data_IF_948256001023
#
_entry.id   IF_948256001023
#
_cell.length_a   1.000
_cell.length_b   1.000
_cell.length_c   1.000
_cell.angle_alpha   90.00
_cell.angle_beta   90.00
_cell.angle_gamma   90.00
#
_symmetry.space_group_name_H-M   'P 1'
#
loop_
_entity.id
_entity.type
_entity.pdbx_description
1 polymer ?
#
# COMPACT_ATOMS: atom_id res chain seq x y z
N UNK A 1 -8.18 -23.96 58.82
CA UNK A 1 -9.04 -25.48 58.59
C UNK A 1 -9.74 -25.26 57.25
N UNK A 2 -8.89 -25.69 55.99
CA UNK A 2 -7.82 -26.49 55.82
C UNK A 2 -8.04 -26.39 53.96
N UNK A 3 -7.40 -26.04 53.33
CA UNK A 3 -6.29 -26.34 52.27
C UNK A 3 -6.67 -27.65 51.20
N UNK A 4 -6.69 -27.07 49.80
CA UNK A 4 -6.38 -27.48 48.81
C UNK A 4 -5.85 -26.99 47.83
N UNK A 5 -4.96 -26.34 47.24
CA UNK A 5 -4.52 -26.07 45.81
C UNK A 5 -4.34 -27.66 45.36
N UNK A 6 -4.31 -27.62 43.97
CA UNK A 6 -3.49 -28.28 43.22
C UNK A 6 -3.89 -27.85 41.81
N UNK A 7 -2.80 -27.84 41.00
CA UNK A 7 -2.78 -26.99 39.50
C UNK A 7 -2.31 -27.85 38.81
N UNK A 8 -3.05 -27.99 37.56
CA UNK A 8 -2.91 -28.79 36.70
C UNK A 8 -2.13 -28.27 35.49
N UNK A 9 -0.44 -28.19 35.43
CA UNK A 9 0.05 -27.72 34.38
C UNK A 9 0.12 -28.93 33.57
N UNK A 10 0.13 -28.69 32.08
CA UNK A 10 0.27 -29.45 31.13
C UNK A 10 0.70 -28.89 29.78
N UNK A 11 2.24 -28.84 30.18
CA UNK A 11 3.45 -28.58 28.65
C UNK A 11 3.54 -30.01 28.30
N UNK A 12 3.19 -30.06 27.03
CA UNK A 12 3.34 -30.66 26.07
C UNK A 12 4.01 -29.78 24.99
N UNK A 13 5.25 -29.78 24.69
CA UNK A 13 6.03 -29.77 23.53
C UNK A 13 5.70 -30.30 22.17
N UNK A 14 6.02 -29.10 21.13
CA UNK A 14 6.66 -29.01 19.93
C UNK A 14 7.28 -30.35 19.63
N UNK A 15 6.26 -30.76 18.19
CA UNK A 15 6.73 -30.90 16.89
C UNK A 15 6.25 -30.90 15.97
N UNK A 16 7.85 -30.38 15.27
CA UNK A 16 7.86 -29.42 14.19
C UNK A 16 7.25 -30.89 12.60
N UNK A 17 7.30 -30.56 11.88
CA UNK A 17 7.42 -30.58 10.39
C UNK A 17 7.96 -29.35 9.35
N UNK A 18 8.98 -29.62 9.36
CA UNK A 18 9.77 -28.73 7.63
C UNK A 18 9.59 -29.98 7.34
N UNK A 19 8.61 -29.50 5.76
CA UNK A 19 8.79 -29.90 4.35
C UNK A 19 9.41 -28.97 3.72
N UNK A 20 10.24 -28.80 3.03
CA UNK A 20 10.28 -27.95 2.05
C UNK A 20 9.87 -28.53 0.86
N UNK A 21 9.76 -27.70 -0.03
CA UNK A 21 9.52 -28.08 -1.53
C UNK A 21 9.65 -26.71 -1.76
N UNK A 22 11.11 -26.69 -2.89
CA UNK A 22 11.75 -25.40 -3.30
C UNK A 22 11.72 -26.62 -4.78
N UNK A 23 10.37 -25.72 -5.00
CA UNK A 23 9.81 -25.85 -7.01
C UNK A 23 10.56 -24.47 -7.44
N UNK A 24 11.39 -24.33 -8.16
CA UNK A 24 12.31 -23.21 -9.29
C UNK A 24 11.20 -23.78 -10.10
N UNK A 25 10.57 -22.77 -10.54
CA UNK A 25 9.63 -22.87 -11.78
C UNK A 25 10.94 -21.73 -12.81
N UNK A 26 10.41 -22.14 -14.11
CA UNK A 26 11.60 -21.66 -14.95
C UNK A 26 10.87 -20.93 -15.37
N UNK A 27 11.13 -19.64 -15.31
CA UNK A 27 10.93 -18.39 -16.21
C UNK A 27 10.90 -18.62 -18.01
N UNK A 28 10.41 -18.98 -18.81
CA UNK A 28 10.99 -18.69 -20.14
C UNK A 28 11.31 -17.22 -20.20
N UNK A 29 12.49 -17.61 -20.96
CA UNK A 29 13.63 -16.54 -21.59
C UNK A 29 12.69 -15.76 -22.94
N UNK A 30 12.88 -14.24 -22.41
CA UNK A 30 12.56 -13.20 -23.69
C UNK A 30 13.13 -13.30 -25.13
N UNK A 31 12.03 -14.17 -25.82
CA UNK A 31 12.57 -14.32 -27.50
C UNK A 31 13.61 -13.42 -27.44
N UNK A 32 14.02 -13.33 -28.84
CA UNK A 32 15.17 -12.50 -29.88
C UNK A 32 14.36 -11.37 -30.22
N UNK A 33 14.88 -9.89 -29.97
CA UNK A 33 14.74 -9.22 -30.55
C UNK A 33 15.52 -8.84 -32.12
N UNK A 34 14.15 -9.44 -32.71
CA UNK A 34 14.79 -8.82 -34.49
C UNK A 34 15.17 -7.70 -34.81
N UNK A 35 16.81 -8.00 -35.43
CA UNK A 35 17.41 -7.11 -35.80
C UNK A 35 16.93 -6.26 -37.11
N UNK A 36 16.89 -4.83 -37.66
CA UNK A 36 16.11 -4.42 -38.40
C UNK A 36 17.44 -2.86 -38.46
N UNK A 37 18.88 -3.78 -39.08
CA UNK A 37 19.80 -2.46 -39.10
C UNK A 37 19.47 -1.65 -40.67
N UNK A 38 19.43 -0.33 -40.56
CA UNK A 38 20.02 -0.24 -42.37
C UNK A 38 20.58 1.69 -41.99
N UNK A 39 21.81 1.92 -42.08
CA UNK A 39 22.70 3.48 -41.59
C UNK A 39 22.38 4.54 -42.10
N UNK A 40 23.14 5.46 -41.23
CA UNK A 40 23.70 6.56 -42.24
C UNK A 40 22.77 7.84 -42.20
N UNK A 41 23.36 9.01 -42.41
CA UNK A 41 25.30 9.76 -41.44
C UNK A 41 24.63 10.97 -41.07
N UNK A 42 25.71 10.70 -39.96
CA UNK A 42 26.25 12.16 -39.00
C UNK A 42 25.92 13.76 -39.36
N UNK A 43 25.55 14.41 -38.27
CA UNK A 43 26.29 15.63 -37.78
C UNK A 43 26.70 15.81 -36.53
N UNK A 44 27.91 15.69 -36.34
CA UNK A 44 28.32 16.34 -34.93
C UNK A 44 28.45 17.69 -34.67
N UNK A 45 27.60 17.61 -33.60
CA UNK A 45 28.02 19.43 -33.03
C UNK A 45 27.91 19.36 -31.37
N UNK A 46 29.22 19.07 -30.56
CA UNK A 46 28.90 19.77 -29.49
C UNK A 46 30.26 21.23 -29.75
N UNK A 47 30.21 21.88 -28.94
CA UNK A 47 29.88 22.01 -27.66
C UNK A 47 29.44 22.78 -26.08
N UNK A 48 29.36 22.72 -25.21
CA UNK A 48 29.85 23.22 -24.49
C UNK A 48 29.02 23.40 -22.83
N UNK A 49 29.84 23.32 -21.77
CA UNK A 49 29.44 23.45 -20.58
C UNK A 49 28.86 23.99 -20.04
N UNK A 50 27.52 24.36 -19.59
CA UNK A 50 26.83 25.42 -18.51
C UNK A 50 26.77 24.98 -16.91
N UNK A 51 27.06 24.39 -16.59
CA UNK A 51 27.38 24.16 -14.89
C UNK A 51 26.30 25.27 -14.49
N UNK A 52 25.01 25.13 -14.14
CA UNK A 52 24.28 25.50 -13.65
C UNK A 52 23.62 24.22 -12.32
N UNK A 53 24.92 24.55 -11.32
CA UNK A 53 23.92 24.44 -10.01
C UNK A 53 22.68 25.34 -9.76
N UNK A 54 21.07 24.57 -10.52
CA UNK A 54 20.11 25.17 -9.83
C UNK A 54 19.93 24.98 -8.50
N UNK A 55 19.53 25.21 -7.54
CA UNK A 55 18.81 25.92 -6.02
C UNK A 55 17.84 24.92 -6.34
N UNK A 56 17.68 24.12 -5.15
CA UNK A 56 16.05 23.39 -5.16
C UNK A 56 15.18 24.47 -5.50
N UNK A 57 14.44 24.50 -6.64
CA UNK A 57 13.22 25.36 -6.75
C UNK A 57 12.51 25.14 -5.74
N UNK A 58 12.51 25.83 -4.43
CA UNK A 58 11.25 25.86 -3.37
C UNK A 58 10.01 26.70 -3.84
N UNK A 59 9.83 26.47 -5.03
CA UNK A 59 8.26 26.65 -5.87
C UNK A 59 7.66 25.66 -6.04
N UNK A 60 7.05 24.77 -5.03
CA UNK A 60 5.89 24.14 -5.17
C UNK A 60 4.92 25.34 -5.33
N UNK A 61 4.51 25.11 -6.72
CA UNK A 61 3.63 26.61 -7.55
C UNK A 61 2.51 26.45 -6.40
N UNK A 62 2.07 27.38 -5.72
CA UNK A 62 0.48 27.52 -5.08
C UNK A 62 -0.54 27.48 -5.28
N UNK A 63 -0.07 27.11 -7.19
CA UNK A 63 -1.31 26.63 -7.85
C UNK A 63 -1.45 25.34 -8.03
N UNK A 64 -0.50 24.73 -7.88
CA UNK A 64 -0.02 22.88 -7.61
C UNK A 64 -0.71 22.31 -6.41
N UNK A 65 -0.60 23.34 -5.38
CA UNK A 65 -0.93 22.59 -3.82
C UNK A 65 -2.51 23.01 -4.33
N UNK A 66 -2.85 23.63 -4.79
CA UNK A 66 -4.17 24.24 -5.22
C UNK A 66 -5.13 23.47 -5.88
N UNK A 67 -4.76 23.23 -7.36
CA UNK A 67 -5.32 21.81 -7.62
C UNK A 67 -5.40 20.44 -7.29
N UNK A 68 -4.27 20.02 -6.66
CA UNK A 68 -4.43 18.77 -5.49
C UNK A 68 -5.20 18.83 -4.31
N UNK A 69 -5.84 19.89 -3.91
CA UNK A 69 -6.70 19.87 -2.82
C UNK A 69 -8.41 20.12 -3.74
N UNK A 70 -8.38 20.74 -4.90
CA UNK A 70 -9.49 20.73 -5.49
C UNK A 70 -10.02 19.08 -6.04
N UNK A 71 -8.80 18.33 -6.63
CA UNK A 71 -8.65 17.09 -6.37
C UNK A 71 -9.03 16.28 -5.71
N UNK A 72 -8.59 16.52 -4.35
CA UNK A 72 -9.09 15.49 -3.16
C UNK A 72 -10.02 15.61 -3.22
N UNK A 73 -10.69 17.13 -3.09
CA UNK A 73 -12.46 17.39 -2.97
C UNK A 73 -13.25 16.75 -4.12
N UNK A 74 -12.72 16.74 -4.81
CA UNK A 74 -13.56 15.70 -6.31
C UNK A 74 -13.30 14.49 -5.89
N UNK A 75 -12.75 13.76 -5.47
CA UNK A 75 -12.24 12.43 -4.95
C UNK A 75 -13.41 11.94 -4.16
N UNK A 76 -13.27 12.63 -2.66
CA UNK A 76 -13.87 12.36 -1.32
C UNK A 76 -15.26 12.09 -2.36
N UNK A 77 -15.68 13.66 -3.18
CA UNK A 77 -17.33 13.39 -3.57
C UNK A 77 -17.89 12.65 -4.48
N UNK A 78 -16.93 12.16 -5.19
CA UNK A 78 -17.21 11.13 -6.17
C UNK A 78 -17.00 9.63 -5.20
N UNK A 79 -16.44 9.58 -4.68
CA UNK A 79 -16.36 7.75 -3.39
C UNK A 79 -17.26 8.18 -2.50
N UNK A 80 -18.24 9.38 -2.52
CA UNK A 80 -19.59 9.24 -1.63
C UNK A 80 -18.66 9.20 0.05
N UNK A 81 -17.17 9.65 0.64
CA UNK A 81 -17.17 9.16 1.56
C UNK A 81 -17.34 10.18 2.53
N UNK A 82 -18.07 10.90 3.55
CA UNK A 82 -18.26 11.42 5.06
C UNK A 82 -17.09 11.84 5.37
N UNK A 83 -17.09 13.27 5.60
CA UNK A 83 -15.75 14.16 6.51
C UNK A 83 -16.36 14.40 7.59
N UNK A 84 -17.41 13.78 8.48
CA UNK A 84 -17.79 13.90 10.02
C UNK A 84 -17.63 13.00 10.63
N UNK A 85 -16.70 12.16 10.34
CA UNK A 85 -16.03 11.14 11.27
C UNK A 85 -17.07 9.46 11.62
N UNK A 86 -18.38 9.66 10.51
CA UNK A 86 -19.15 8.63 10.87
C UNK A 86 -18.53 7.07 10.14
N UNK A 87 -18.56 6.00 10.84
CA UNK A 87 -18.17 4.59 10.24
C UNK A 87 -18.60 4.54 8.55
N UNK A 88 -17.47 4.47 7.70
CA UNK A 88 -17.50 3.88 6.11
C UNK A 88 -18.28 2.76 5.96
N UNK A 89 -18.91 3.14 4.75
CA UNK A 89 -19.24 1.65 4.41
C UNK A 89 -19.62 1.91 2.65
N UNK A 90 -19.83 0.87 1.83
CA UNK A 90 -19.52 0.81 0.64
C UNK A 90 -20.49 1.01 0.03
N UNK A 91 -20.49 2.73 -0.60
CA UNK A 91 -21.49 2.68 -1.49
C UNK A 91 -21.61 2.94 -3.02
N UNK A 92 -19.83 3.26 -3.75
CA UNK A 92 -20.07 3.42 -4.63
C UNK A 92 -19.98 1.65 -5.63
N UNK A 93 -20.17 1.17 -6.62
CA UNK A 93 -20.15 -0.27 -7.47
C UNK A 93 -18.25 -0.76 -7.00
N UNK A 94 -17.26 -0.17 -7.54
CA UNK A 94 -16.15 -0.12 -7.05
C UNK A 94 -15.88 -0.55 -5.47
N UNK A 95 -16.26 0.02 -4.54
CA UNK A 95 -16.18 -0.23 -3.07
C UNK A 95 -16.90 -0.95 -2.76
N UNK A 96 -18.32 -1.48 -3.05
CA UNK A 96 -18.14 -3.01 -2.92
C UNK A 96 -18.05 -4.03 -3.04
N UNK A 97 -17.31 -3.42 -4.27
CA UNK A 97 -16.74 -4.85 -5.13
C UNK A 97 -15.01 -5.18 -3.89
N UNK A 98 -14.39 -3.95 -3.84
CA UNK A 98 -13.68 -4.17 -3.33
C UNK A 98 -13.67 -4.61 -1.61
N UNK A 99 -14.79 -4.12 -0.96
CA UNK A 99 -14.78 -4.56 0.29
C UNK A 99 -15.51 -6.07 0.30
N UNK A 100 -16.42 -6.55 -0.89
CA UNK A 100 -16.69 -7.87 -0.86
C UNK A 100 -15.64 -8.88 -1.61
N UNK A 101 -14.82 -8.35 -1.89
CA UNK A 101 -13.57 -9.44 -2.30
C UNK A 101 -12.28 -9.40 -1.03
N UNK A 102 -12.16 -8.56 0.11
CA UNK A 102 -11.73 -8.55 1.28
C UNK A 102 -12.17 -9.51 2.06
N UNK A 103 -13.85 -9.22 2.21
CA UNK A 103 -14.74 -9.83 2.83
C UNK A 103 -14.33 -11.51 2.47
N UNK A 104 -14.63 -11.92 1.25
CA UNK A 104 -14.11 -13.31 1.10
C UNK A 104 -12.82 -13.82 1.51
N UNK A 105 -11.58 -13.15 1.33
CA UNK A 105 -10.39 -14.00 1.70
C UNK A 105 -10.48 -13.95 3.19
N UNK A 106 -10.82 -12.56 3.76
CA UNK A 106 -11.12 -12.98 5.55
C UNK A 106 -12.01 -14.15 5.85
N UNK A 107 -13.23 -14.15 5.46
CA UNK A 107 -13.89 -15.47 5.67
C UNK A 107 -13.37 -16.53 5.41
N UNK A 108 -12.79 -16.40 3.95
CA UNK A 108 -12.32 -18.10 3.57
C UNK A 108 -10.74 -18.22 4.22
N UNK A 109 -10.44 -17.56 5.18
CA UNK A 109 -9.25 -17.79 5.94
C UNK A 109 -9.81 -18.40 7.36
N UNK A 110 -11.32 -18.29 7.79
CA UNK A 110 -12.15 -18.25 9.19
C UNK A 110 -12.52 -17.72 9.97
N UNK A 111 -11.91 -16.09 10.13
CA UNK A 111 -12.18 -15.35 10.29
C UNK A 111 -13.72 -14.80 9.99
N UNK A 112 -14.27 -14.04 11.02
CA UNK A 112 -15.27 -13.18 10.55
C UNK A 112 -15.72 -11.65 10.06
N UNK A 113 -16.22 -10.97 9.70
CA UNK A 113 -16.21 -10.44 8.96
C UNK A 113 -17.27 -9.07 9.95
N UNK A 114 -16.51 -7.64 10.29
CA UNK A 114 -17.38 -6.79 10.95
C UNK A 114 -17.86 -5.47 10.13
N UNK A 115 -18.35 -4.84 10.61
CA UNK A 115 -18.73 -3.30 10.10
C UNK A 115 -17.23 -3.03 10.06
N UNK A 116 -16.75 -3.26 11.27
CA UNK A 116 -15.34 -2.31 11.82
C UNK A 116 -14.62 -2.28 10.72
N UNK A 117 -14.53 -3.74 10.69
CA UNK A 117 -13.30 -3.48 9.61
C UNK A 117 -13.82 -3.45 8.04
N UNK A 118 -14.91 -3.51 7.59
CA UNK A 118 -14.98 -2.74 6.54
C UNK A 118 -14.98 -1.09 6.43
N UNK A 119 -15.44 -0.70 7.70
CA UNK A 119 -15.36 1.00 7.98
C UNK A 119 -13.85 1.28 7.96
N UNK A 120 -12.68 0.16 8.20
CA UNK A 120 -11.23 0.30 8.16
C UNK A 120 -10.40 -0.11 6.85
N UNK A 121 -11.29 -1.09 6.55
CA UNK A 121 -10.78 -1.44 5.00
C UNK A 121 -10.75 -0.33 4.00
N UNK A 122 -12.17 0.41 3.82
CA UNK A 122 -12.31 1.74 3.04
C UNK A 122 -11.52 2.57 3.22
N UNK A 123 -11.30 3.06 4.99
CA UNK A 123 -10.61 3.85 5.21
C UNK A 123 -8.84 3.96 4.87
N UNK A 124 -8.71 2.74 5.15
CA UNK A 124 -7.27 3.09 4.60
C UNK A 124 -6.96 3.03 2.57
N UNK A 125 -7.45 2.18 1.79
CA UNK A 125 -7.92 2.35 0.47
C UNK A 125 -8.25 3.89 0.19
N UNK A 126 -8.91 4.67 1.29
CA UNK A 126 -9.21 6.30 0.71
C UNK A 126 -8.10 7.35 1.36
N UNK A 127 -7.63 7.04 2.43
CA UNK A 127 -5.99 7.55 2.74
C UNK A 127 -5.18 7.64 2.10
N UNK A 128 -4.87 6.20 1.35
CA UNK A 128 -3.80 6.10 0.08
C UNK A 128 -3.74 6.59 -0.83
N UNK A 129 -5.40 6.37 -1.36
CA UNK A 129 -5.64 7.68 -2.56
C UNK A 129 -5.31 9.16 -2.46
N UNK A 130 -5.93 9.37 -0.65
CA UNK A 130 -5.38 10.89 -0.74
C UNK A 130 -4.49 11.04 -1.07
N UNK A 131 -3.62 10.62 -0.32
CA UNK A 131 -1.98 10.52 -0.16
C UNK A 131 -1.54 10.71 -1.64
N UNK A 132 -1.90 9.52 -2.57
CA UNK A 132 -1.44 10.08 -4.07
C UNK A 132 -1.53 11.41 -4.94
N UNK A 133 -2.79 11.74 -4.47
CA UNK A 133 -3.56 13.08 -4.95
C UNK A 133 -2.63 14.25 -3.89
N UNK A 134 -2.08 14.46 -2.91
CA UNK A 134 -1.43 15.08 -1.87
C UNK A 134 0.02 15.34 -2.62
N UNK A 135 0.41 14.31 -2.99
CA UNK A 135 1.79 13.86 -3.85
C UNK A 135 2.08 14.04 -5.09
N UNK A 136 1.03 14.93 -5.95
CA UNK A 136 0.69 15.15 -6.83
C UNK A 136 1.21 13.67 -7.86
N UNK A 137 0.04 12.91 -7.44
CA UNK A 137 0.29 11.34 -7.81
C UNK A 137 2.14 10.56 -8.26
N UNK A 138 2.74 11.18 -7.42
CA UNK A 138 4.24 10.76 -7.32
C UNK A 138 4.54 9.45 -6.28
N UNK A 139 4.26 8.49 -6.11
CA UNK A 139 3.82 7.43 -5.52
C UNK A 139 5.51 6.44 -5.85
N UNK A 140 6.00 6.63 -4.68
CA UNK A 140 7.31 6.00 -4.23
C UNK A 140 7.78 4.97 -2.80
N UNK A 141 8.55 4.33 -3.12
CA UNK A 141 8.64 3.98 -1.60
C UNK A 141 8.83 5.19 -0.58
N UNK A 142 9.34 5.96 -0.72
CA UNK A 142 9.48 7.17 0.25
C UNK A 142 8.31 7.41 0.69
N UNK A 143 7.33 7.69 -0.48
CA UNK A 143 5.91 8.08 -0.12
C UNK A 143 5.31 6.88 0.96
N UNK A 144 5.34 5.90 0.42
CA UNK A 144 4.88 4.42 1.08
C UNK A 144 5.13 4.36 2.16
N UNK A 145 6.82 4.72 2.81
CA UNK A 145 7.36 4.33 4.42
C UNK A 145 6.94 5.86 5.49
N UNK A 146 6.85 7.02 4.50
CA UNK A 146 6.66 7.95 5.02
C UNK A 146 5.05 8.33 5.56
N UNK A 147 4.05 7.77 4.44
CA UNK A 147 2.46 7.26 4.67
C UNK A 147 2.34 6.71 5.66
N UNK A 148 3.02 5.14 5.70
CA UNK A 148 2.94 4.50 7.06
C UNK A 148 3.62 5.44 8.33
N UNK A 149 4.22 5.71 8.09
CA UNK A 149 5.17 6.04 9.53
C UNK A 149 4.65 7.47 9.87
N UNK A 150 3.69 7.99 9.36
CA UNK A 150 2.86 9.18 9.79
C UNK A 150 1.16 9.63 9.67
N UNK A 151 0.77 8.30 9.18
CA UNK A 151 -0.76 8.04 8.84
C UNK A 151 -1.46 7.26 10.66
N UNK A 152 -2.24 8.79 10.89
CA UNK A 152 -3.05 8.36 12.34
C UNK A 152 -3.73 7.01 12.03
N UNK A 153 -4.07 6.42 10.82
CA UNK A 153 -4.75 4.84 10.46
C UNK A 153 -3.89 4.01 11.22
N UNK A 154 -2.45 4.21 10.71
CA UNK A 154 -1.60 2.99 10.47
C UNK A 154 -1.21 3.08 12.22
N UNK A 155 -1.36 4.24 13.08
CA UNK A 155 -0.90 4.47 14.50
C UNK A 155 -1.78 3.87 15.44
N UNK A 156 -3.01 3.78 14.62
CA UNK A 156 -4.51 3.38 15.24
C UNK A 156 -4.53 1.89 15.34
N UNK A 157 -4.34 1.27 14.58
CA UNK A 157 -4.26 0.01 13.73
C UNK A 157 -2.76 -0.94 14.28
N UNK A 158 -2.03 0.19 14.34
CA UNK A 158 -1.05 -0.99 15.08
C UNK A 158 -0.35 0.17 16.29
N UNK A 159 -0.84 -0.37 17.47
CA UNK A 159 -0.04 0.82 17.99
C UNK A 159 1.75 0.26 18.99
N UNK A 160 1.87 1.62 18.79
CA UNK A 160 3.51 1.43 19.23
C UNK A 160 4.27 0.88 20.53
N UNK A 161 3.71 0.40 20.89
CA UNK A 161 3.83 -0.49 22.44
C UNK A 161 3.85 -1.93 21.96
N UNK A 162 3.19 -2.27 20.73
CA UNK A 162 3.75 -3.56 20.09
C UNK A 162 5.36 -3.85 19.48
N UNK A 163 5.72 -5.28 19.35
CA UNK A 163 6.92 -5.31 19.47
C UNK A 163 7.87 -5.13 18.07
N UNK A 164 8.59 -4.93 17.52
CA UNK A 164 9.21 -5.32 16.56
C UNK A 164 8.81 -5.86 15.27
N UNK A 165 8.99 -6.75 15.84
CA UNK A 165 8.74 -7.83 14.91
C UNK A 165 7.07 -7.98 14.26
N UNK A 166 6.66 -8.18 15.36
CA UNK A 166 4.64 -8.25 15.20
C UNK A 166 4.82 -6.69 14.55
N UNK A 167 5.29 -5.86 15.00
CA UNK A 167 4.92 -4.30 14.17
C UNK A 167 4.94 -4.32 12.63
N UNK A 168 6.09 -5.02 12.05
CA UNK A 168 6.63 -4.94 11.09
C UNK A 168 6.17 -5.96 10.29
N UNK A 169 5.66 -7.16 10.89
CA UNK A 169 4.87 -8.11 10.21
C UNK A 169 2.91 -7.29 9.89
N UNK A 170 2.75 -6.89 11.05
CA UNK A 170 1.33 -5.91 10.70
C UNK A 170 1.39 -4.76 9.79
N UNK A 171 2.46 -4.18 9.92
CA UNK A 171 2.56 -2.88 8.63
C UNK A 171 2.32 -3.73 7.43
N UNK A 172 3.12 -4.52 7.45
CA UNK A 172 2.96 -5.13 5.87
C UNK A 172 1.79 -5.46 5.57
N UNK A 173 1.20 -6.18 6.62
CA UNK A 173 -0.49 -6.72 6.05
C UNK A 173 -1.34 -5.68 5.68
N UNK A 174 -1.42 -4.84 6.99
CA UNK A 174 -1.99 -2.89 6.92
C UNK A 174 -1.77 -2.98 5.21
N UNK A 175 -0.86 -2.44 5.05
CA UNK A 175 -0.19 -1.72 3.59
C UNK A 175 -1.06 -2.75 2.40
N UNK A 176 -0.40 -4.12 2.65
CA UNK A 176 -0.89 -5.27 1.47
C UNK A 176 -2.49 -4.45 1.42
N UNK A 177 -3.55 -4.52 2.04
CA UNK A 177 -5.44 -4.17 2.16
C UNK A 177 -5.24 -2.72 1.78
N UNK A 178 -4.04 -1.46 2.13
CA UNK A 178 -4.29 -0.65 1.93
C UNK A 178 -3.99 -0.82 0.19
N UNK A 179 -3.08 -0.68 -0.67
CA UNK A 179 -2.58 -1.29 -1.53
C UNK A 179 -3.47 -1.94 -2.68
N UNK A 180 -4.22 -2.99 -2.44
CA UNK A 180 -5.51 -3.85 -2.62
C UNK A 180 -6.51 -2.92 -2.80
N UNK A 181 -7.13 -2.30 -2.03
CA UNK A 181 -7.93 -0.92 -2.09
C UNK A 181 -7.69 0.04 -3.19
N UNK A 182 -6.70 0.28 -3.34
CA UNK A 182 -5.93 1.07 -4.46
C UNK A 182 -6.31 0.91 -6.10
N UNK A 183 -6.37 -0.14 -6.29
CA UNK A 183 -6.81 -1.00 -7.81
C UNK A 183 -8.37 -0.53 -7.73
N UNK A 184 -9.12 -0.27 -6.78
CA UNK A 184 -10.18 -0.38 -6.92
C UNK A 184 -10.90 1.89 -6.65
N UNK A 185 -10.34 2.19 -5.69
CA UNK A 185 -11.13 3.61 -5.67
C UNK A 185 -9.96 4.64 -6.23
N UNK A 186 -8.73 4.66 -6.49
CA UNK A 186 -7.57 5.39 -7.53
C UNK A 186 -7.07 4.37 -8.21
N UNK A 187 -7.41 3.69 -9.71
CA UNK A 187 -7.10 2.47 -10.05
C UNK A 187 -5.85 2.86 -11.15
N UNK A 188 -5.35 4.54 -11.32
CA UNK A 188 -4.50 4.82 -12.14
C UNK A 188 -3.44 4.99 -11.13
N UNK A 189 -3.10 4.68 -9.50
CA UNK A 189 -1.66 4.97 -9.05
C UNK A 189 -1.56 4.02 -8.34
N UNK A 190 -2.69 2.64 -8.67
CA UNK A 190 -2.57 1.48 -7.87
C UNK A 190 -1.34 0.38 -8.55
N UNK A 191 -0.70 0.79 -9.43
CA UNK A 191 0.90 0.66 -10.10
C UNK A 191 1.99 1.01 -9.01
N UNK A 192 1.72 2.04 -9.09
CA UNK A 192 2.64 2.77 -8.52
C UNK A 192 2.70 2.51 -7.16
N UNK A 193 1.72 2.30 -6.45
CA UNK A 193 2.01 1.82 -4.94
C UNK A 193 2.05 0.52 -4.89
N UNK A 194 1.80 -0.76 -5.92
CA UNK A 194 2.40 -1.81 -5.54
C UNK A 194 3.50 -1.97 -6.07
N UNK A 195 4.30 -0.93 -6.69
CA UNK A 195 5.92 -1.00 -7.10
C UNK A 195 6.45 -0.89 -5.82
N UNK A 196 6.34 0.30 -5.00
CA UNK A 196 6.74 0.81 -4.09
C UNK A 196 6.72 -0.08 -2.83
N UNK A 197 5.63 -1.43 -2.63
CA UNK A 197 5.17 -1.75 -1.61
C UNK A 197 6.36 -3.07 -1.98
N UNK A 198 6.78 -3.34 -3.36
CA UNK A 198 7.81 -4.46 -3.15
C UNK A 198 8.97 -4.02 -3.29
N UNK A 199 9.16 -2.66 -3.45
CA UNK A 199 10.48 -1.99 -3.20
C UNK A 199 10.70 -2.20 -1.32
N UNK A 200 9.94 -1.67 -0.68
CA UNK A 200 9.91 -1.86 0.76
C UNK A 200 9.53 -3.26 1.75
N UNK A 201 8.86 -3.74 1.10
CA UNK A 201 8.61 -5.47 1.67
C UNK A 201 8.42 -5.95 0.67
N UNK A 202 9.11 -6.11 0.28
CA UNK A 202 8.94 -7.38 -1.73
C UNK A 202 10.36 -8.33 -1.28
N UNK A 203 11.44 -8.00 -0.57
CA UNK A 203 12.37 -8.65 0.04
C UNK A 203 13.13 -9.86 -1.05
#
# INVERSE_FOLDING_TARGET
MDLRLRPLVLSLTLVGVLLGATACIPLPSPRDAESVATPGPTTEESPTDGSSSAAPDDDTDADELGDAFAEREEFFRAQQLPMDGTPLVAVTPAQKQFIAEQRAYVEGQGASWSAQDESITLALAADACETAILSAHEVDATTLQTHVDTSPLFAAILPKDTDAATRAAGERNVASVMIFGTSFLCPDDAPAWQAAYLEVYGG
#
